data_IF_061045579788
#
_entry.id   IF_061045579788
#
_cell.length_a   1.000
_cell.length_b   1.000
_cell.length_c   1.000
_cell.angle_alpha   90.00
_cell.angle_beta   90.00
_cell.angle_gamma   90.00
#
_symmetry.space_group_name_H-M   'P 1'
#
loop_
_entity.id
_entity.type
_entity.pdbx_description
1 polymer ?
#
# COMPACT_ATOMS: atom_id res chain seq x y z
N UNK A 1 2.42 -11.10 0.08
CA UNK A 1 1.79 -10.60 -1.20
C UNK A 1 2.21 -9.21 -1.19
N UNK A 2 2.41 -9.18 -2.54
CA UNK A 2 3.15 -7.17 -2.98
C UNK A 2 1.78 -6.62 -3.03
N UNK A 3 2.40 -5.62 -1.85
CA UNK A 3 1.71 -4.13 -1.54
C UNK A 3 1.67 -3.17 -2.41
N UNK A 4 1.06 -2.32 -2.71
CA UNK A 4 1.23 -1.09 -3.20
C UNK A 4 2.59 -0.35 -3.15
N UNK A 5 2.88 -0.18 -2.16
CA UNK A 5 4.11 0.13 -1.94
C UNK A 5 5.37 -0.17 -2.55
N UNK A 6 5.05 -1.62 -3.23
CA UNK A 6 6.29 -1.59 -4.44
C UNK A 6 6.74 -0.82 -5.21
N UNK A 7 5.43 0.02 -5.78
CA UNK A 7 5.69 1.40 -6.16
C UNK A 7 6.68 2.11 -6.06
N UNK A 8 7.12 2.26 -4.72
CA UNK A 8 8.51 2.75 -4.63
C UNK A 8 9.27 1.82 -3.89
N UNK A 9 9.54 0.99 -4.10
CA UNK A 9 10.72 -0.09 -4.47
C UNK A 9 11.81 0.04 -5.25
N UNK A 10 13.11 0.22 -5.93
CA UNK A 10 13.76 0.68 -6.79
C UNK A 10 15.08 -0.25 -6.36
N UNK A 11 14.83 -1.87 -6.71
CA UNK A 11 15.55 -2.95 -6.85
C UNK A 11 17.12 -2.84 -7.49
N UNK A 12 18.47 -3.04 -7.50
CA UNK A 12 19.64 -2.61 -8.26
C UNK A 12 19.39 -3.26 -10.12
N UNK A 13 18.54 -4.33 -10.24
CA UNK A 13 17.89 -5.19 -11.44
C UNK A 13 16.83 -4.17 -12.07
N UNK A 14 16.13 -3.54 -11.09
CA UNK A 14 14.93 -2.89 -11.61
C UNK A 14 15.22 -1.18 -10.88
N UNK A 15 16.26 -0.43 -11.87
CA UNK A 15 15.97 1.17 -11.39
C UNK A 15 15.18 2.08 -11.07
N UNK A 16 14.31 1.56 -12.37
CA UNK A 16 13.02 2.20 -12.72
C UNK A 16 11.80 1.77 -11.99
N UNK A 17 12.22 1.05 -11.24
CA UNK A 17 10.96 0.57 -10.26
C UNK A 17 9.63 -0.31 -10.92
N UNK A 18 8.10 -0.46 -10.45
CA UNK A 18 7.63 -1.00 -10.71
C UNK A 18 6.36 -0.37 -11.42
N UNK A 19 6.28 0.88 -11.66
CA UNK A 19 5.68 1.84 -12.37
C UNK A 19 5.46 2.91 -11.70
N UNK A 20 4.75 4.41 -12.40
CA UNK A 20 4.02 5.47 -12.09
C UNK A 20 3.16 5.15 -10.56
N UNK A 21 3.01 5.67 -9.66
CA UNK A 21 1.97 5.31 -8.57
C UNK A 21 0.69 6.54 -9.22
N UNK A 22 0.62 7.34 -9.40
CA UNK A 22 -0.35 8.16 -10.26
C UNK A 22 -1.10 6.93 -10.98
N UNK A 23 -0.10 6.60 -12.50
CA UNK A 23 -0.75 6.35 -13.37
C UNK A 23 -1.21 5.18 -13.29
N UNK A 24 -0.72 4.69 -12.08
CA UNK A 24 -1.03 2.67 -11.61
C UNK A 24 -2.52 3.08 -11.51
N UNK A 25 -2.73 4.03 -10.34
CA UNK A 25 -4.02 4.11 -9.58
C UNK A 25 -5.09 4.75 -11.05
N UNK A 26 -4.88 5.20 -11.45
CA UNK A 26 -5.34 6.10 -12.93
C UNK A 26 -5.63 4.77 -13.98
N UNK A 27 -4.99 3.71 -14.17
CA UNK A 27 -5.28 2.62 -14.98
C UNK A 27 -6.12 1.91 -14.46
N UNK A 28 -5.92 1.33 -13.07
CA UNK A 28 -7.03 0.64 -12.24
C UNK A 28 -7.84 1.12 -12.25
N UNK A 29 -8.19 2.67 -11.94
CA UNK A 29 -9.65 2.98 -12.12
C UNK A 29 -10.38 3.02 -13.50
N UNK A 30 -9.10 3.17 -14.71
CA UNK A 30 -10.00 3.24 -15.96
C UNK A 30 -10.36 1.68 -16.14
N UNK A 31 -9.77 0.82 -15.79
CA UNK A 31 -10.41 -0.62 -16.18
C UNK A 31 -11.49 -1.25 -15.60
N UNK A 32 -11.60 -0.47 -14.37
CA UNK A 32 -12.67 -1.09 -13.35
C UNK A 32 -14.13 -0.34 -14.36
N UNK A 33 -15.01 -1.67 -14.48
CA UNK A 33 -16.53 -0.55 -14.77
C UNK A 33 -17.18 -0.20 -13.13
N UNK A 34 -18.34 0.33 -13.20
CA UNK A 34 -18.44 0.73 -12.00
C UNK A 34 -19.92 -0.33 -11.21
N UNK A 35 -19.14 -0.07 -9.84
CA UNK A 35 -19.23 -0.41 -8.74
C UNK A 35 -18.07 -2.01 -8.84
N UNK A 36 -16.92 -1.68 -9.48
CA UNK A 36 -15.96 -2.73 -9.51
C UNK A 36 -15.38 -2.22 -8.46
N UNK A 37 -13.98 -3.14 -8.04
CA UNK A 37 -13.76 -2.82 -6.43
C UNK A 37 -12.49 -3.28 -6.79
N UNK A 38 -11.74 -2.35 -5.92
CA UNK A 38 -9.73 -2.58 -5.69
C UNK A 38 -9.50 -2.89 -4.13
N UNK A 39 -8.94 -4.14 -3.64
CA UNK A 39 -8.87 -4.68 -2.26
C UNK A 39 -7.30 -4.10 -2.71
N UNK A 40 -6.76 -3.38 -1.38
CA UNK A 40 -5.29 -3.31 -1.21
C UNK A 40 -4.87 -4.15 0.06
N UNK A 41 -3.91 -4.76 -0.25
CA UNK A 41 -3.73 -5.40 1.51
C UNK A 41 -2.09 -4.71 1.69
N UNK A 42 -1.86 -3.86 2.41
CA UNK A 42 -0.09 -3.41 2.61
C UNK A 42 0.62 -3.76 4.01
N UNK A 43 1.65 -3.25 4.11
CA UNK A 43 1.98 -3.17 5.41
C UNK A 43 2.44 -1.66 5.84
N UNK A 44 1.96 -1.30 7.28
CA UNK A 44 1.43 -0.12 7.67
C UNK A 44 2.89 0.61 8.14
N UNK A 45 3.23 1.76 7.35
CA UNK A 45 3.90 2.62 7.95
C UNK A 45 2.99 3.43 8.85
N UNK A 46 4.40 4.15 10.11
CA UNK A 46 3.43 5.16 10.82
C UNK A 46 2.81 6.09 9.63
N UNK A 47 1.89 6.81 10.46
CA UNK A 47 1.44 8.28 9.80
C UNK A 47 1.98 9.41 9.65
N UNK A 48 1.92 9.85 8.46
CA UNK A 48 3.23 11.04 8.20
C UNK A 48 4.24 10.29 7.36
N UNK A 49 4.67 9.15 7.18
CA UNK A 49 5.57 8.65 6.76
C UNK A 49 5.99 8.40 5.39
N UNK A 50 7.08 8.91 4.98
CA UNK A 50 7.44 9.20 3.29
C UNK A 50 7.37 8.57 2.90
N UNK A 51 6.36 8.34 1.33
CA UNK A 51 6.18 7.23 0.12
C UNK A 51 7.84 6.19 0.00
N UNK A 52 9.13 6.93 0.31
CA UNK A 52 10.47 6.16 0.32
C UNK A 52 10.81 4.99 0.81
N UNK A 53 9.64 5.04 2.41
CA UNK A 53 9.54 3.75 3.45
C UNK A 53 9.05 2.10 2.52
N UNK A 54 8.34 2.59 1.59
CA UNK A 54 8.18 1.89 0.59
C UNK A 54 9.89 0.76 0.06
N UNK A 55 10.48 1.56 -0.56
CA UNK A 55 11.77 1.17 -0.56
C UNK A 55 12.43 0.49 0.27
N UNK A 56 12.65 1.50 1.79
CA UNK A 56 13.50 1.63 2.99
C UNK A 56 13.32 0.27 3.91
N UNK A 57 11.68 0.18 3.81
CA UNK A 57 11.45 -0.84 5.17
C UNK A 57 10.16 -1.80 4.80
N UNK A 58 10.06 -1.89 2.95
CA UNK A 58 8.57 -2.44 2.43
C UNK A 58 7.53 -1.79 3.44
N UNK A 59 7.10 -0.91 3.31
CA UNK A 59 6.00 -0.42 4.26
C UNK A 59 5.36 0.87 3.25
N UNK A 60 4.30 1.42 3.92
CA UNK A 60 3.35 2.41 3.38
C UNK A 60 2.39 3.03 4.06
N UNK A 61 2.78 4.50 4.07
CA UNK A 61 1.50 5.07 5.01
C UNK A 61 0.15 4.85 4.13
N UNK A 62 -0.80 4.17 5.44
CA UNK A 62 -2.17 3.93 4.31
C UNK A 62 -2.93 5.61 3.87
N UNK A 63 -2.52 6.39 4.40
CA UNK A 63 -3.20 7.55 3.75
C UNK A 63 -2.38 8.12 2.19
N UNK A 64 -1.30 7.63 1.87
CA UNK A 64 -0.58 7.94 0.35
C UNK A 64 -1.58 7.04 -0.39
N UNK A 65 -1.70 5.14 -0.06
CA UNK A 65 -2.49 5.03 -0.76
C UNK A 65 -4.54 5.42 -0.81
N UNK A 66 -4.82 5.85 0.06
CA UNK A 66 -6.07 6.17 0.22
C UNK A 66 -6.34 7.49 -1.01
N UNK A 67 -5.09 8.40 -0.54
CA UNK A 67 -5.31 9.48 -1.57
C UNK A 67 -5.15 9.59 -3.33
N UNK A 68 -4.28 8.33 -3.30
CA UNK A 68 -4.21 8.13 -4.86
C UNK A 68 -5.18 7.40 -5.27
N UNK A 69 -6.05 6.23 -4.77
CA UNK A 69 -7.58 5.89 -4.91
C UNK A 69 -8.29 6.41 -4.92
N UNK A 70 -8.62 7.55 -4.10
CA UNK A 70 -9.25 8.92 -4.31
C UNK A 70 -9.22 10.01 -5.36
N UNK A 71 -7.97 10.48 -5.88
CA UNK A 71 -7.21 10.60 -6.37
C UNK A 71 -8.01 9.98 -7.98
N UNK A 72 -7.59 9.18 -8.58
CA UNK A 72 -8.01 7.72 -9.54
C UNK A 72 -9.71 8.03 -9.73
N UNK A 73 -10.10 8.47 -8.47
CA UNK A 73 -11.66 8.37 -8.59
C UNK A 73 -12.29 7.33 -8.39
N UNK A 74 -11.52 6.77 -7.00
CA UNK A 74 -12.11 5.65 -6.52
C UNK A 74 -12.54 6.00 -4.76
N UNK A 75 -13.35 5.60 -4.71
CA UNK A 75 -13.59 5.56 -2.97
C UNK A 75 -13.84 4.94 -1.90
N UNK A 76 -13.20 5.16 -0.98
CA UNK A 76 -13.17 4.19 0.08
C UNK A 76 -14.43 3.47 0.69
N UNK A 77 -14.57 2.45 0.58
CA UNK A 77 -15.92 1.59 0.62
C UNK A 77 -16.05 1.10 2.31
N UNK A 78 -14.56 0.13 2.62
CA UNK A 78 -14.80 -0.55 3.81
C UNK A 78 -13.04 -0.47 3.55
N UNK A 79 -12.94 -0.83 5.72
CA UNK A 79 -11.74 -1.15 6.07
C UNK A 79 -11.71 -2.58 6.72
N UNK A 80 -10.68 -3.28 7.25
CA UNK A 80 -10.62 -4.41 8.17
C UNK A 80 -9.66 -4.65 8.48
N UNK A 81 -9.81 -4.65 9.75
CA UNK A 81 -8.45 -4.92 11.13
C UNK A 81 -7.74 -6.22 10.85
N UNK A 82 -8.57 -7.55 10.00
CA UNK A 82 -8.46 -8.72 10.06
C UNK A 82 -7.02 -8.72 10.32
N UNK A 83 -5.81 -7.82 9.50
CA UNK A 83 -4.50 -8.10 9.78
C UNK A 83 -3.65 -6.48 10.73
N UNK A 84 -4.81 -6.04 11.39
CA UNK A 84 -4.24 -5.24 12.65
C UNK A 84 -3.18 -5.93 13.11
N UNK A 85 -1.87 -5.09 13.59
CA UNK A 85 -1.24 -5.93 14.72
C UNK A 85 -0.84 -4.76 15.86
N UNK A 86 -1.43 -4.78 16.99
CA UNK A 86 -0.93 -3.37 17.61
C UNK A 86 0.22 -2.98 18.37
N UNK A 87 1.12 -4.33 18.27
CA UNK A 87 2.60 -4.78 18.70
C UNK A 87 3.85 -4.34 17.71
N UNK A 88 3.13 -4.33 16.96
CA UNK A 88 4.19 -3.58 15.45
C UNK A 88 4.06 -2.05 15.12
N UNK A 89 5.27 -1.24 15.70
CA UNK A 89 5.64 -0.07 15.42
C UNK A 89 5.48 0.69 14.18
N UNK A 90 5.62 -0.10 13.14
CA UNK A 90 5.44 0.15 12.02
C UNK A 90 6.93 0.64 11.43
N UNK A 91 7.89 0.50 12.09
CA UNK A 91 9.21 1.22 11.63
C UNK A 91 10.19 0.66 11.22
N UNK A 92 9.86 -1.29 12.04
CA UNK A 92 11.05 -2.53 11.37
C UNK A 92 10.96 -2.39 10.08
N UNK A 93 12.05 -3.11 8.92
CA UNK A 93 12.00 -3.59 7.83
C UNK A 93 10.63 -4.93 8.27
N UNK A 94 10.12 -5.52 7.15
CA UNK A 94 8.86 -6.62 7.01
C UNK A 94 9.89 -7.57 6.86
N UNK A 95 10.49 -7.74 6.47
CA UNK A 95 11.82 -8.89 6.42
C UNK A 95 12.65 -9.23 7.97
N UNK A 96 12.94 -8.29 8.77
CA UNK A 96 13.35 -8.48 9.91
C UNK A 96 12.62 -9.90 10.76
N UNK A 97 13.72 -10.79 10.96
CA UNK A 97 13.19 -11.93 11.88
C UNK A 97 12.53 -11.95 13.00
N UNK A 98 12.38 -10.46 13.72
CA UNK A 98 11.53 -10.29 15.13
C UNK A 98 10.20 -10.07 14.64
N UNK A 99 9.81 -9.56 13.92
CA UNK A 99 8.96 -9.26 13.49
C UNK A 99 8.02 -10.05 11.66
N UNK A 100 8.77 -10.75 11.04
CA UNK A 100 8.65 -11.41 10.21
C UNK A 100 7.03 -12.16 10.46
N UNK A 101 6.12 -12.12 9.25
CA UNK A 101 5.21 -12.89 9.48
C UNK A 101 3.97 -12.53 10.27
N UNK A 102 4.31 -10.96 11.30
CA UNK A 102 3.52 -10.43 12.34
C UNK A 102 3.51 -9.18 12.22
N UNK A 103 3.72 -8.38 10.93
CA UNK A 103 3.72 -6.92 10.80
C UNK A 103 2.21 -6.59 10.79
N UNK A 104 1.84 -5.31 11.22
CA UNK A 104 0.43 -4.31 10.97
C UNK A 104 0.41 -4.28 9.65
N UNK A 105 -0.82 -4.37 9.06
CA UNK A 105 -1.15 -4.26 7.66
C UNK A 105 -2.25 -3.52 7.57
N UNK A 106 -2.90 -2.97 6.48
CA UNK A 106 -4.16 -2.36 6.20
C UNK A 106 -4.71 -2.83 5.39
N UNK A 107 -5.90 -3.52 5.49
CA UNK A 107 -6.86 -4.10 4.57
C UNK A 107 -8.21 -2.96 3.91
N UNK A 108 -7.98 -2.35 2.72
CA UNK A 108 -9.04 -1.95 2.38
C UNK A 108 -9.89 -2.30 1.22
N UNK A 109 -11.11 -1.67 0.92
CA UNK A 109 -11.73 -2.19 -0.30
C UNK A 109 -12.27 -0.46 -0.50
N UNK A 110 -11.83 -0.16 -2.20
CA UNK A 110 -12.45 1.44 -2.47
C UNK A 110 -13.39 0.33 -3.58
N UNK A 111 -14.09 1.46 -3.96
CA UNK A 111 -15.78 1.32 -5.16
C UNK A 111 -15.02 1.99 -6.40
N UNK A 112 -15.53 1.45 -7.82
CA UNK A 112 -15.44 2.74 -8.72
C UNK A 112 -17.18 3.55 -9.08
#
# INVERSE_FOLDING_TARGET
MQGPHELWFMPDNRPQGFGDPEETFAEIARILGDGGKLIVLDHAAPEGAPASTGGDTHRIDPDIITSLAEGAGLTLADTSDLFANPEDDGTRNVFDPTIRGSTDQFLFTFVK
#
